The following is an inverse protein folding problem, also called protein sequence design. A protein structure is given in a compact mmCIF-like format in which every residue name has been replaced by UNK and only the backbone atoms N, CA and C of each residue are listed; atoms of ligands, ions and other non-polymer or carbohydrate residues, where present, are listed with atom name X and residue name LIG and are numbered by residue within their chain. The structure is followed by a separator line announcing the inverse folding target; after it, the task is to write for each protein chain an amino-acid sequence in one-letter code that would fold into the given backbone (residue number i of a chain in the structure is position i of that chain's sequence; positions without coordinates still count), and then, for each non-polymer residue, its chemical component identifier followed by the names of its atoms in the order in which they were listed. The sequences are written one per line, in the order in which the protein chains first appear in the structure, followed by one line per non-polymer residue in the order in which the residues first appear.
data_IF_982977393957
#
_entry.id   IF_982977393957
#
_cell.length_a   1.000
_cell.length_b   1.000
_cell.length_c   1.000
_cell.angle_alpha   90.00
_cell.angle_beta   90.00
_cell.angle_gamma   90.00
#
_symmetry.space_group_name_H-M   'P 1'
#
loop_
_entity.id
_entity.type
_entity.pdbx_description
1 polymer ?
#
# COMPACT_ATOMS: atom_id res chain seq x y z
N UNK A 1 10.36 -16.85 27.83
CA UNK A 1 10.11 -15.79 27.27
C UNK A 1 9.86 -15.84 25.86
N UNK A 2 8.25 -15.42 25.90
CA UNK A 2 7.71 -15.95 24.12
C UNK A 2 8.78 -14.78 23.32
N UNK A 3 9.42 -15.16 21.87
CA UNK A 3 9.97 -14.45 21.26
C UNK A 3 8.75 -13.82 20.01
N UNK A 4 8.72 -12.82 20.59
CA UNK A 4 8.25 -11.52 19.70
C UNK A 4 8.72 -12.05 18.44
N UNK A 5 8.02 -12.56 17.13
CA UNK A 5 8.77 -12.38 16.15
C UNK A 5 8.09 -11.51 15.41
N UNK A 6 9.12 -10.53 15.30
CA UNK A 6 9.36 -9.13 14.61
C UNK A 6 8.77 -9.17 13.05
N UNK A 7 7.92 -7.95 12.81
CA UNK A 7 7.82 -8.38 11.43
C UNK A 7 9.27 -8.63 10.30
N UNK A 8 9.19 -8.72 9.09
CA UNK A 8 9.68 -9.06 8.45
C UNK A 8 9.67 -8.36 7.27
N UNK A 9 10.68 -7.24 6.76
CA UNK A 9 10.53 -6.75 5.84
C UNK A 9 10.38 -7.14 4.21
N UNK A 10 9.61 -7.38 3.90
CA UNK A 10 9.89 -8.03 2.14
C UNK A 10 9.74 -7.22 1.28
N UNK A 11 9.30 -6.11 1.05
CA UNK A 11 9.62 -5.35 -0.25
C UNK A 11 9.75 -3.26 0.92
N UNK A 12 10.66 -2.79 -0.03
CA UNK A 12 10.50 -1.38 0.58
C UNK A 12 11.92 -0.42 -0.94
N UNK A 13 10.59 0.00 -1.56
CA UNK A 13 11.02 0.50 -2.66
C UNK A 13 10.61 2.52 -2.33
N UNK A 14 11.48 3.32 -2.61
CA UNK A 14 11.31 4.88 -2.58
C UNK A 14 11.99 5.34 -4.14
N UNK A 15 10.75 5.63 -5.02
CA UNK A 15 10.90 6.37 -6.06
C UNK A 15 10.78 8.05 -6.43
N UNK A 16 11.64 8.75 -6.43
CA UNK A 16 11.37 10.29 -6.42
C UNK A 16 11.38 10.05 -8.46
N UNK A 17 10.23 10.81 -8.76
CA UNK A 17 10.20 11.12 -10.18
C UNK A 17 10.60 12.57 -10.96
N UNK A 18 11.30 13.02 -11.79
CA UNK A 18 11.76 14.28 -12.26
C UNK A 18 10.87 15.39 -11.90
N UNK A 19 9.15 15.00 -12.03
CA UNK A 19 8.51 15.75 -11.67
C UNK A 19 7.95 16.49 -10.19
N UNK A 20 9.16 15.55 -9.47
CA UNK A 20 9.42 15.85 -7.70
C UNK A 20 7.44 14.88 -7.18
N UNK A 21 7.14 13.97 -8.07
CA UNK A 21 5.89 12.90 -7.73
C UNK A 21 7.43 11.81 -6.70
N UNK A 22 6.15 11.48 -5.71
CA UNK A 22 7.37 10.28 -4.97
C UNK A 22 6.20 9.15 -5.05
N UNK A 23 6.70 7.58 -6.01
CA UNK A 23 6.46 6.76 -5.04
C UNK A 23 7.06 6.07 -3.98
N UNK A 24 6.09 5.06 -3.04
CA UNK A 24 6.35 4.71 -1.85
C UNK A 24 6.08 3.02 -1.57
N UNK A 25 6.71 2.45 -1.85
CA UNK A 25 6.37 0.82 -1.83
C UNK A 25 6.85 0.60 -0.57
N UNK A 26 5.90 0.12 0.88
CA UNK A 26 6.59 -0.46 1.74
C UNK A 26 5.41 -1.98 2.53
N UNK A 27 6.24 -3.08 2.36
CA UNK A 27 5.24 -4.61 2.64
C UNK A 27 6.61 -5.24 3.53
N UNK A 28 5.35 -5.89 4.53
CA UNK A 28 6.30 -6.77 5.93
C UNK A 28 5.01 -7.57 5.72
N UNK A 29 5.79 -8.60 6.20
CA UNK A 29 5.22 -10.34 6.27
C UNK A 29 5.29 -9.98 7.85
N UNK A 30 3.91 -10.59 8.77
CA UNK A 30 3.79 -10.45 10.19
C UNK A 30 3.17 -11.75 10.00
N UNK A 31 2.88 -11.99 11.73
CA UNK A 31 2.41 -13.05 11.96
C UNK A 31 0.55 -13.18 11.76
N UNK A 32 -0.06 -13.77 11.19
CA UNK A 32 -1.37 -13.67 10.84
C UNK A 32 -2.17 -13.54 11.95
N UNK A 33 -3.14 -12.71 11.93
CA UNK A 33 -3.95 -12.38 13.25
C UNK A 33 -5.17 -12.20 12.50
N UNK A 34 -6.50 -12.06 13.34
CA UNK A 34 -7.65 -11.62 13.52
C UNK A 34 -7.66 -10.09 12.27
N UNK A 35 -6.92 -9.31 12.42
CA UNK A 35 -6.36 -8.13 12.01
C UNK A 35 -5.59 -8.25 10.45
N UNK A 36 -5.14 -9.55 10.43
CA UNK A 36 -4.37 -9.36 9.21
C UNK A 36 -4.39 -11.11 8.68
N UNK A 37 -5.02 -11.45 8.56
CA UNK A 37 -5.21 -12.94 7.85
C UNK A 37 -4.69 -13.29 7.24
N UNK A 38 -3.44 -12.60 6.08
CA UNK A 38 -2.99 -12.50 5.37
C UNK A 38 -1.45 -12.76 5.40
N UNK A 39 -1.32 -12.31 6.91
CA UNK A 39 0.00 -12.34 6.85
C UNK A 39 0.78 -11.35 6.82
N UNK A 40 0.14 -10.24 6.03
CA UNK A 40 0.90 -9.05 5.32
C UNK A 40 0.52 -7.88 5.76
N UNK A 41 1.60 -7.08 6.18
CA UNK A 41 1.07 -5.31 6.69
C UNK A 41 1.66 -4.86 5.26
N UNK A 42 1.17 -3.50 4.73
CA UNK A 42 1.90 -2.80 3.45
C UNK A 42 1.06 -1.44 3.89
N UNK A 43 1.99 -0.54 3.13
CA UNK A 43 1.37 0.53 3.08
C UNK A 43 2.71 1.38 1.85
N UNK A 44 1.61 1.22 0.58
CA UNK A 44 2.10 1.76 -0.68
C UNK A 44 1.22 3.13 -1.16
N UNK A 45 1.89 3.99 -1.39
CA UNK A 45 1.24 5.83 -1.91
C UNK A 45 1.81 6.33 -2.87
N UNK A 46 1.41 7.07 -3.72
CA UNK A 46 1.90 7.75 -4.66
C UNK A 46 1.56 9.15 -4.13
N UNK A 47 2.58 10.05 -3.99
CA UNK A 47 2.68 11.75 -3.87
C UNK A 47 2.70 12.39 -4.90
N UNK A 48 1.63 13.45 -4.95
CA UNK A 48 2.11 14.76 -5.83
C UNK A 48 1.27 15.73 -5.58
N UNK A 49 2.85 16.79 -5.30
CA UNK A 49 2.98 18.02 -4.73
C UNK A 49 2.58 17.97 -3.40
N UNK A 50 3.45 17.12 -2.30
CA UNK A 50 3.40 16.72 -1.42
C UNK A 50 1.94 16.03 -0.76
N UNK A 51 0.90 15.92 -1.55
CA UNK A 51 -0.39 14.91 -1.34
C UNK A 51 -0.52 13.57 -2.08
N UNK A 52 -0.73 12.82 -0.75
CA UNK A 52 -1.53 10.93 -1.32
C UNK A 52 -2.60 11.62 -2.39
N UNK A 53 -2.20 11.23 -3.25
CA UNK A 53 -3.13 10.85 -4.49
C UNK A 53 -3.73 9.32 -4.71
N UNK A 54 -3.06 8.38 -4.35
CA UNK A 54 -3.08 6.91 -4.41
C UNK A 54 -2.56 6.09 -3.51
N UNK A 55 -3.25 5.46 -2.54
CA UNK A 55 -2.58 4.92 -1.99
C UNK A 55 -3.18 2.89 -1.63
N UNK A 56 -2.31 2.44 -0.45
CA UNK A 56 -2.84 1.33 -0.38
C UNK A 56 -2.42 0.81 1.13
N UNK A 57 -3.34 0.69 2.07
CA UNK A 57 -3.03 0.45 3.25
C UNK A 57 -3.62 -0.53 4.30
N UNK A 58 -3.63 -1.37 5.05
CA UNK A 58 -4.16 -2.08 6.28
C UNK A 58 -3.74 -1.83 7.50
N UNK A 59 -4.02 -0.59 7.93
CA UNK A 59 -3.61 -0.20 9.75
C UNK A 59 -3.84 -0.99 10.38
N UNK A 60 -3.80 -1.41 11.58
CA UNK A 60 -4.01 -1.81 12.86
C UNK A 60 -5.63 -1.84 13.08
N UNK A 61 -6.07 -2.65 13.60
CA UNK A 61 -7.77 -2.97 13.40
C UNK A 61 -8.61 -2.22 11.91
N UNK A 62 -7.62 -2.20 10.99
CA UNK A 62 -8.26 -1.66 10.06
C UNK A 62 -7.96 -2.96 8.78
N UNK A 63 -9.63 -2.94 7.90
CA UNK A 63 -9.34 -3.75 6.50
C UNK A 63 -8.19 -3.24 5.82
N UNK A 64 -8.20 -4.09 4.66
CA UNK A 64 -7.75 -4.07 3.40
C UNK A 64 -8.07 -2.51 2.67
N UNK A 65 -7.44 -1.03 2.57
CA UNK A 65 -7.99 0.08 2.33
C UNK A 65 -7.65 0.08 0.89
N UNK A 66 -8.29 0.91 -0.24
CA UNK A 66 -7.43 1.92 -1.62
C UNK A 66 -8.37 3.36 -1.04
N UNK A 67 -7.27 3.75 -1.85
CA UNK A 67 -7.15 5.68 -1.57
C UNK A 67 -7.28 5.73 -2.54
N UNK A 68 -8.21 7.03 -2.84
CA UNK A 68 -7.91 7.98 -4.55
C UNK A 68 -8.16 9.20 -3.50
N UNK A 69 -7.31 10.35 -3.29
CA UNK A 69 -7.25 11.47 -2.80
C UNK A 69 -8.02 11.51 -0.92
N UNK A 70 -8.76 11.55 -1.10
CA UNK A 70 -9.29 11.46 0.03
C UNK A 70 -10.45 10.48 0.17
N UNK A 71 -10.92 10.03 -0.70
CA UNK A 71 -12.16 8.44 -1.04
C UNK A 71 -11.39 7.76 -0.37
N UNK A 72 -12.00 6.54 0.57
CA UNK A 72 -11.62 5.71 1.15
C UNK A 72 -12.13 4.73 0.52
N UNK A 73 -11.83 3.08 -0.46
CA UNK A 73 -12.69 2.22 -0.27
C UNK A 73 -12.14 0.93 0.49
N UNK A 74 -13.15 -0.23 0.32
CA UNK A 74 -12.71 -1.63 0.95
C UNK A 74 -11.58 -1.43 -0.38
N UNK A 75 -10.49 -2.46 -0.16
CA UNK A 75 -9.33 -3.73 -0.82
C UNK A 75 -10.24 -5.05 -0.46
N UNK A 76 -9.88 -6.01 -2.19
CA UNK A 76 -9.97 -7.33 -1.44
C UNK A 76 -8.70 -7.65 -2.28
N UNK A 77 -7.78 -7.87 -1.20
CA UNK A 77 -6.55 -8.82 -1.08
C UNK A 77 -6.71 -10.09 -1.51
N UNK A 78 -5.65 -10.09 -2.36
CA UNK A 78 -5.56 -11.54 -3.03
C UNK A 78 -4.03 -11.84 -2.95
N UNK A 79 -3.35 -10.79 -3.11
CA UNK A 79 -1.98 -11.64 -3.10
C UNK A 79 -0.90 -10.17 -3.38
N UNK A 80 -0.09 -10.40 -2.57
CA UNK A 80 0.97 -8.48 -2.78
C UNK A 80 1.12 -8.85 -4.47
N UNK A 81 1.60 -9.52 -5.37
CA UNK A 81 1.67 -9.46 -6.92
C UNK A 81 0.39 -8.57 -7.07
N UNK A 82 -0.78 -8.95 -6.99
CA UNK A 82 -2.03 -8.23 -7.56
C UNK A 82 -1.97 -7.10 -6.58
N UNK A 83 -2.01 -6.68 -5.15
CA UNK A 83 -1.76 -5.57 -4.88
C UNK A 83 -1.24 -4.37 -5.09
N UNK A 84 0.45 -4.96 -5.53
CA UNK A 84 1.56 -4.10 -6.56
C UNK A 84 0.77 -3.78 -7.63
N UNK A 85 0.24 -4.90 -8.57
CA UNK A 85 -0.31 -4.59 -10.31
C UNK A 85 -1.67 -3.26 -10.01
N UNK A 86 -2.26 -3.27 -9.36
CA UNK A 86 -3.37 -2.75 -8.95
C UNK A 86 -3.10 -1.35 -8.55
N UNK A 87 -1.97 -0.83 -7.21
CA UNK A 87 -1.23 -0.04 -6.99
C UNK A 87 -0.68 0.76 -8.34
N UNK A 88 0.03 0.03 -9.17
CA UNK A 88 0.54 0.60 -10.64
C UNK A 88 -0.33 0.91 -11.58
N UNK A 89 -1.65 0.73 -11.66
CA UNK A 89 -2.45 0.67 -12.86
C UNK A 89 -3.37 1.76 -12.39
N UNK A 90 -3.39 2.09 -11.09
CA UNK A 90 -4.26 3.14 -10.26
C UNK A 90 -3.34 4.47 -10.18
N UNK A 91 -2.16 4.83 -10.42
CA UNK A 91 -0.94 5.56 -10.82
C UNK A 91 -0.94 5.67 -12.17
N UNK A 92 -1.30 4.87 -12.97
CA UNK A 92 -1.37 5.18 -14.32
C UNK A 92 -2.59 5.73 -14.76
N UNK A 93 -3.71 5.37 -14.18
CA UNK A 93 -4.92 5.61 -14.52
C UNK A 93 -4.94 7.39 -14.03
N UNK A 94 -4.60 7.62 -12.46
CA UNK A 94 -3.97 8.89 -11.86
C UNK A 94 -3.41 9.88 -13.22
N UNK A 95 -2.72 9.43 -13.69
CA UNK A 95 -1.66 10.18 -14.63
C UNK A 95 -2.42 10.71 -15.83
N UNK A 96 -3.40 9.44 -16.38
CA UNK A 96 -4.08 10.20 -17.20
C UNK A 96 -5.46 10.18 -17.34
N UNK A 97 -5.61 11.35 -16.12
CA UNK A 97 -6.49 11.73 -15.78
C UNK A 97 -8.40 10.71 -15.70
N UNK A 98 -7.89 9.54 -15.33
CA UNK A 98 -9.41 8.59 -15.74
C UNK A 98 -9.98 8.02 -14.40
N UNK A 99 -9.65 9.00 -13.12
CA UNK A 99 -10.22 8.81 -11.92
C UNK A 99 -10.62 9.93 -11.05
#
# INVERSE_FOLDING_TARGET
MPLVKKAKLVKHVKVREDSGNIMEVKMWEVIPSPDKPHGYKYSLAYIVKGKRVIGYDNGEGKRDNRHYGEKVEPYKFKDLRTLTKDFYRDIESYKENKL
#
